data_IF_261208085129
#
_entry.id   IF_261208085129
#
_cell.length_a   1.000
_cell.length_b   1.000
_cell.length_c   1.000
_cell.angle_alpha   90.00
_cell.angle_beta   90.00
_cell.angle_gamma   90.00
#
_symmetry.space_group_name_H-M   'P 1'
#
loop_
_entity.id
_entity.type
_entity.pdbx_description
1 polymer ?
#
# COMPACT_ATOMS: atom_id res chain seq x y z
N UNK A 1 -7.00 -6.84 -26.40
CA UNK A 1 -7.54 -8.45 -26.96
C UNK A 1 -9.19 -7.70 -27.30
N UNK A 2 -9.48 -7.66 -28.62
CA UNK A 2 -10.59 -7.57 -29.46
C UNK A 2 -11.63 -8.47 -28.73
N UNK A 3 -12.78 -8.29 -28.35
CA UNK A 3 -14.17 -8.99 -27.99
C UNK A 3 -14.92 -9.31 -29.65
N UNK A 4 -15.16 -10.34 -29.92
CA UNK A 4 -16.12 -10.48 -30.52
C UNK A 4 -17.73 -10.76 -30.06
N UNK A 5 -18.63 -10.62 -30.86
CA UNK A 5 -19.98 -10.46 -30.44
C UNK A 5 -20.49 -11.99 -30.76
N UNK A 6 -19.37 -13.16 -30.71
CA UNK A 6 -19.89 -14.72 -31.04
C UNK A 6 -20.66 -15.08 -30.69
N UNK A 7 -21.58 -14.12 -29.53
CA UNK A 7 -22.91 -15.34 -29.09
C UNK A 7 -22.10 -16.32 -28.48
N UNK A 8 -20.42 -16.42 -27.83
CA UNK A 8 -19.99 -17.68 -27.51
C UNK A 8 -20.46 -18.11 -26.27
N UNK A 9 -20.48 -19.60 -25.81
CA UNK A 9 -20.76 -20.04 -24.26
C UNK A 9 -20.39 -20.96 -23.85
N UNK A 10 -19.62 -21.37 -22.90
CA UNK A 10 -19.40 -22.05 -21.99
C UNK A 10 -20.34 -22.61 -21.01
N UNK A 11 -20.22 -23.92 -21.37
CA UNK A 11 -21.33 -24.40 -20.09
C UNK A 11 -20.45 -25.58 -19.37
N UNK A 12 -20.51 -25.61 -18.04
CA UNK A 12 -19.60 -26.55 -17.61
C UNK A 12 -21.29 -27.06 -16.32
N UNK A 13 -20.22 -28.92 -16.43
CA UNK A 13 -21.90 -29.38 -16.28
C UNK A 13 -20.61 -30.60 -15.08
N UNK A 14 -20.84 -30.37 -13.57
CA UNK A 14 -20.64 -31.41 -12.75
C UNK A 14 -21.65 -32.62 -12.08
N UNK A 15 -21.61 -33.44 -12.31
CA UNK A 15 -22.65 -34.67 -11.83
C UNK A 15 -22.43 -35.17 -10.18
N UNK A 16 -23.41 -34.92 -9.58
CA UNK A 16 -22.83 -35.65 -8.39
C UNK A 16 -22.89 -37.39 -8.37
N UNK A 17 -23.50 -37.72 -9.50
CA UNK A 17 -23.00 -39.17 -9.57
C UNK A 17 -21.75 -39.66 -10.22
N UNK A 18 -20.97 -38.87 -10.17
CA UNK A 18 -19.21 -38.41 -10.88
C UNK A 18 -18.52 -37.39 -11.12
N UNK A 19 -18.38 -37.54 -9.24
CA UNK A 19 -17.61 -36.24 -8.99
C UNK A 19 -16.49 -35.84 -9.61
N UNK A 20 -15.78 -36.89 -9.92
CA UNK A 20 -14.07 -36.32 -10.01
C UNK A 20 -14.65 -36.75 -12.21
N UNK A 21 -15.96 -36.54 -12.52
CA UNK A 21 -15.73 -35.81 -13.66
C UNK A 21 -16.30 -34.80 -14.52
N UNK A 22 -15.95 -33.64 -14.82
CA UNK A 22 -16.43 -31.97 -15.29
C UNK A 22 -16.63 -32.69 -16.82
N UNK A 23 -17.84 -31.95 -17.56
CA UNK A 23 -17.99 -32.03 -18.32
C UNK A 23 -18.16 -30.75 -18.99
N UNK A 24 -17.05 -30.40 -20.34
CA UNK A 24 -17.09 -29.09 -20.20
C UNK A 24 -17.19 -29.00 -22.38
N UNK A 25 -18.40 -27.87 -22.15
CA UNK A 25 -18.67 -27.56 -23.75
C UNK A 25 -18.83 -26.33 -23.93
N UNK A 26 -18.31 -25.70 -24.87
CA UNK A 26 -17.22 -24.43 -25.34
C UNK A 26 -18.03 -24.36 -26.90
N UNK A 27 -18.83 -22.96 -27.35
CA UNK A 27 -19.86 -22.86 -28.48
C UNK A 27 -19.10 -21.23 -28.48
N UNK A 28 -18.62 -21.17 -29.92
CA UNK A 28 -18.66 -19.68 -30.52
C UNK A 28 -19.59 -19.77 -31.65
N UNK A 29 -20.11 -18.79 -31.76
CA UNK A 29 -21.11 -18.54 -32.98
C UNK A 29 -20.27 -18.38 -34.16
N UNK A 30 -19.78 -17.54 -34.28
CA UNK A 30 -18.85 -16.96 -35.13
C UNK A 30 -17.01 -16.93 -34.98
N UNK A 31 -16.92 -17.89 -35.94
CA UNK A 31 -15.67 -17.92 -35.82
C UNK A 31 -14.28 -16.18 -36.42
N UNK A 32 -13.59 -16.63 -34.80
CA UNK A 32 -12.64 -15.49 -34.85
C UNK A 32 -11.25 -15.25 -34.88
N UNK A 33 -10.30 -14.68 -35.14
CA UNK A 33 -9.11 -15.11 -35.12
C UNK A 33 -8.79 -15.85 -33.72
N UNK A 34 -7.84 -17.00 -33.82
CA UNK A 34 -7.24 -18.12 -32.85
C UNK A 34 -6.96 -17.17 -31.58
N UNK A 35 -7.37 -18.26 -30.69
CA UNK A 35 -6.64 -17.87 -29.25
C UNK A 35 -5.12 -17.64 -29.54
N UNK A 36 -4.82 -16.51 -28.90
CA UNK A 36 -3.33 -15.97 -28.66
C UNK A 36 -2.72 -16.56 -27.48
N UNK A 37 -2.12 -17.91 -27.68
CA UNK A 37 -1.24 -18.60 -26.48
C UNK A 37 -0.95 -17.27 -25.62
N UNK A 38 -1.12 -17.41 -24.06
CA UNK A 38 -0.93 -16.68 -23.41
C UNK A 38 0.37 -17.16 -22.25
N UNK A 39 0.45 -18.28 -22.52
CA UNK A 39 1.63 -19.04 -21.72
C UNK A 39 2.75 -17.98 -21.95
N UNK A 40 3.70 -18.27 -20.88
CA UNK A 40 5.48 -17.81 -21.04
C UNK A 40 6.06 -18.75 -21.40
N UNK A 41 6.56 -18.21 -22.37
CA UNK A 41 7.69 -18.73 -23.29
C UNK A 41 9.13 -19.61 -22.37
N UNK A 42 9.05 -21.27 -22.35
CA UNK A 42 10.24 -21.61 -21.78
C UNK A 42 11.66 -21.08 -21.75
N UNK A 43 12.26 -20.18 -22.82
CA UNK A 43 12.91 -19.62 -22.83
C UNK A 43 12.65 -18.06 -21.16
N UNK A 44 12.26 -17.56 -21.19
CA UNK A 44 11.40 -16.74 -20.20
C UNK A 44 11.16 -17.26 -19.12
N UNK A 45 10.42 -18.70 -18.95
CA UNK A 45 11.14 -19.76 -17.51
C UNK A 45 11.97 -19.96 -16.85
N UNK A 46 13.37 -20.23 -18.13
CA UNK A 46 14.10 -20.21 -17.79
C UNK A 46 14.74 -19.32 -16.96
N UNK A 47 14.78 -18.30 -17.78
CA UNK A 47 15.25 -16.87 -18.02
C UNK A 47 14.87 -16.10 -16.07
N UNK A 48 13.69 -16.91 -15.43
CA UNK A 48 13.09 -16.40 -14.20
C UNK A 48 13.36 -17.22 -13.29
N UNK A 49 13.56 -18.70 -13.93
CA UNK A 49 14.02 -19.83 -12.42
C UNK A 49 15.85 -18.98 -12.30
N UNK A 50 16.72 -18.62 -13.54
CA UNK A 50 17.80 -18.30 -12.99
C UNK A 50 17.81 -16.99 -12.16
N UNK A 51 17.17 -16.28 -12.37
CA UNK A 51 16.76 -14.54 -11.72
C UNK A 51 16.16 -15.18 -10.50
N UNK A 52 15.48 -15.87 -10.05
CA UNK A 52 14.83 -16.51 -8.66
C UNK A 52 15.38 -15.98 -8.01
N UNK A 53 16.31 -15.68 -7.84
CA UNK A 53 16.75 -14.43 -6.27
C UNK A 53 16.44 -13.30 -6.88
N UNK A 54 16.36 -12.44 -7.48
CA UNK A 54 16.12 -10.93 -7.96
C UNK A 54 15.02 -10.72 -7.98
N UNK A 55 14.48 -9.46 -7.71
CA UNK A 55 13.40 -9.31 -7.69
C UNK A 55 12.02 -9.16 -8.59
N UNK A 56 11.15 -9.62 -8.70
CA UNK A 56 10.13 -9.91 -9.94
C UNK A 56 10.17 -8.37 -11.40
N UNK A 57 10.07 -7.08 -10.24
CA UNK A 57 10.37 -6.02 -11.45
C UNK A 57 11.81 -5.75 -12.25
N UNK A 58 13.01 -6.71 -11.89
CA UNK A 58 14.14 -6.30 -12.56
C UNK A 58 14.11 -8.11 -13.48
N UNK A 59 13.47 -8.62 -13.49
CA UNK A 59 13.45 -9.75 -14.08
C UNK A 59 12.50 -9.20 -15.41
N UNK A 60 11.35 -8.06 -14.85
CA UNK A 60 10.58 -7.98 -15.84
C UNK A 60 11.48 -6.61 -16.67
N UNK A 61 12.01 -5.80 -16.55
CA UNK A 61 13.02 -4.60 -16.97
C UNK A 61 13.97 -5.19 -18.00
N UNK A 62 14.47 -6.44 -17.34
CA UNK A 62 15.60 -7.39 -18.62
C UNK A 62 14.71 -8.10 -19.27
N UNK A 63 13.47 -8.52 -19.14
CA UNK A 63 12.28 -8.92 -20.14
C UNK A 63 12.33 -7.89 -21.68
N UNK A 64 12.05 -6.77 -20.94
CA UNK A 64 11.92 -5.42 -21.97
C UNK A 64 13.06 -4.96 -22.22
N UNK A 65 13.90 -5.34 -21.55
CA UNK A 65 15.39 -4.54 -22.62
C UNK A 65 15.72 -5.76 -23.74
N UNK A 66 15.93 -7.41 -23.78
CA UNK A 66 15.67 -8.37 -24.25
C UNK A 66 14.50 -8.20 -25.30
N UNK A 67 13.53 -7.67 -25.32
CA UNK A 67 12.32 -7.75 -25.91
C UNK A 67 11.22 -6.94 -25.85
N UNK A 68 11.45 -5.66 -26.27
CA UNK A 68 10.64 -4.54 -25.90
C UNK A 68 9.05 -4.63 -26.46
N UNK A 69 8.71 -5.48 -27.45
CA UNK A 69 7.52 -5.75 -27.67
C UNK A 69 6.88 -6.96 -27.61
N UNK A 70 7.13 -7.74 -26.59
CA UNK A 70 6.61 -8.55 -25.65
C UNK A 70 4.83 -8.93 -25.37
N UNK A 71 4.14 -9.37 -25.52
CA UNK A 71 2.78 -9.53 -25.24
C UNK A 71 2.73 -9.63 -23.73
N UNK A 72 4.01 -10.35 -23.42
CA UNK A 72 3.57 -10.55 -22.04
C UNK A 72 3.60 -9.74 -20.88
N UNK A 73 3.42 -9.67 -19.67
CA UNK A 73 2.76 -8.67 -18.81
C UNK A 73 3.99 -8.96 -17.63
N UNK A 74 3.90 -7.89 -16.53
CA UNK A 74 4.65 -7.99 -15.29
C UNK A 74 3.64 -8.95 -14.57
N UNK A 75 2.47 -9.41 -14.74
CA UNK A 75 1.86 -9.76 -13.70
C UNK A 75 1.91 -11.36 -13.92
N UNK A 76 2.18 -11.80 -15.13
CA UNK A 76 2.47 -13.06 -15.50
C UNK A 76 4.04 -13.58 -14.55
N UNK A 77 4.94 -12.82 -15.03
CA UNK A 77 6.35 -13.00 -14.54
C UNK A 77 6.31 -12.82 -13.09
N UNK A 78 5.32 -12.03 -12.80
CA UNK A 78 5.16 -12.25 -10.92
C UNK A 78 4.71 -13.68 -10.52
N UNK A 79 3.58 -13.75 -11.37
CA UNK A 79 2.58 -15.29 -10.62
C UNK A 79 3.67 -16.42 -11.13
N UNK A 80 4.44 -16.45 -12.17
CA UNK A 80 5.88 -17.33 -12.32
C UNK A 80 7.10 -17.48 -11.39
N UNK A 81 7.45 -16.19 -11.01
CA UNK A 81 8.19 -16.34 -10.25
C UNK A 81 7.90 -16.66 -8.30
N UNK A 82 6.85 -16.21 -8.00
CA UNK A 82 5.76 -16.23 -7.07
C UNK A 82 6.15 -18.33 -7.10
N UNK A 83 5.29 -18.95 -7.97
CA UNK A 83 5.23 -20.13 -7.98
C UNK A 83 6.88 -20.94 -7.81
N UNK A 84 7.07 -21.02 -8.73
CA UNK A 84 9.05 -21.46 -8.48
C UNK A 84 9.39 -20.95 -7.21
N UNK A 85 9.31 -19.81 -6.55
CA UNK A 85 10.14 -19.14 -5.33
C UNK A 85 8.64 -20.19 -3.78
N UNK A 86 7.56 -20.76 -4.51
CA UNK A 86 6.75 -20.74 -2.91
C UNK A 86 7.17 -21.69 -2.45
N UNK A 87 8.07 -23.31 -2.72
CA UNK A 87 8.77 -23.94 -1.97
C UNK A 87 10.26 -23.11 -1.15
N UNK A 88 10.58 -22.06 -1.39
CA UNK A 88 11.59 -21.56 -0.94
C UNK A 88 11.15 -20.59 0.76
N UNK A 89 10.08 -20.35 0.21
CA UNK A 89 10.12 -19.13 1.31
C UNK A 89 8.13 -19.49 2.21
N UNK A 90 7.23 -20.27 1.68
CA UNK A 90 6.61 -21.21 2.23
C UNK A 90 6.90 -22.45 2.82
N UNK A 91 7.70 -22.53 3.92
CA UNK A 91 8.19 -23.80 4.98
C UNK A 91 7.17 -24.46 5.42
N UNK A 92 5.93 -23.43 5.62
CA UNK A 92 4.44 -24.13 6.51
C UNK A 92 3.20 -23.32 6.04
N UNK A 93 2.11 -24.48 6.04
CA UNK A 93 0.81 -24.09 5.49
C UNK A 93 0.21 -22.68 6.48
N UNK A 94 0.76 -22.75 8.13
CA UNK A 94 0.28 -21.62 8.26
C UNK A 94 0.98 -20.27 8.21
N UNK A 95 0.85 -19.24 7.65
CA UNK A 95 1.72 -17.96 7.01
C UNK A 95 2.72 -17.47 8.66
N UNK A 96 2.27 -17.71 9.94
CA UNK A 96 3.02 -17.01 10.71
C UNK A 96 4.01 -18.23 11.05
N UNK A 97 3.61 -19.67 11.50
CA UNK A 97 4.73 -20.44 11.27
C UNK A 97 5.68 -20.87 10.36
N UNK A 98 5.47 -20.59 9.30
CA UNK A 98 6.07 -20.01 8.18
C UNK A 98 7.43 -18.95 8.26
N UNK A 99 6.65 -17.99 8.65
CA UNK A 99 7.58 -17.03 9.12
C UNK A 99 8.39 -17.11 9.72
N UNK A 100 8.31 -17.06 11.15
CA UNK A 100 9.35 -18.26 11.78
C UNK A 100 10.21 -19.20 11.34
N UNK A 101 9.80 -19.76 10.77
CA UNK A 101 10.39 -20.71 10.54
C UNK A 101 11.80 -20.23 8.80
N UNK A 102 11.23 -19.48 8.53
CA UNK A 102 12.24 -18.31 7.71
C UNK A 102 12.96 -17.84 8.45
N UNK A 103 12.68 -16.82 9.34
CA UNK A 103 13.31 -16.45 10.22
C UNK A 103 14.26 -17.10 10.87
N UNK A 104 14.17 -17.97 11.40
CA UNK A 104 15.19 -19.30 12.22
C UNK A 104 16.12 -19.49 11.14
N UNK A 105 15.75 -19.89 10.17
CA UNK A 105 16.78 -20.48 8.63
C UNK A 105 17.75 -19.07 8.85
N UNK A 106 17.49 -17.90 8.91
CA UNK A 106 18.57 -16.83 8.21
C UNK A 106 19.06 -16.40 9.66
N UNK A 107 18.52 -16.39 10.69
CA UNK A 107 18.88 -16.22 12.10
C UNK A 107 20.37 -16.24 12.00
N UNK A 108 21.24 -15.63 12.61
CA UNK A 108 22.69 -15.54 12.67
C UNK A 108 23.55 -15.67 11.46
N UNK A 109 23.02 -15.29 10.17
CA UNK A 109 23.32 -15.28 9.11
C UNK A 109 23.08 -13.99 8.66
N UNK A 110 22.19 -13.94 7.91
CA UNK A 110 21.46 -12.51 6.89
C UNK A 110 21.00 -11.29 8.21
N UNK A 111 19.81 -12.46 8.88
CA UNK A 111 19.46 -11.48 9.69
C UNK A 111 19.48 -12.00 11.32
N UNK A 112 19.60 -11.11 12.46
CA UNK A 112 19.25 -11.27 13.55
C UNK A 112 17.97 -10.90 14.17
N UNK A 113 17.61 -12.25 14.45
CA UNK A 113 16.16 -12.46 15.52
C UNK A 113 16.04 -11.50 16.30
N UNK A 114 15.28 -10.07 16.86
CA UNK A 114 15.15 -9.25 17.65
C UNK A 114 14.68 -9.34 18.89
N UNK A 115 15.16 -10.01 20.14
CA UNK A 115 14.44 -10.53 21.22
C UNK A 115 13.27 -9.60 21.71
N UNK A 116 11.57 -9.36 21.82
CA UNK A 116 11.06 -8.56 22.40
C UNK A 116 10.37 -9.40 23.49
N UNK A 117 10.06 -8.94 24.55
CA UNK A 117 9.21 -9.42 25.86
C UNK A 117 7.87 -9.87 25.33
N UNK A 118 7.26 -10.98 25.40
CA UNK A 118 6.14 -11.40 24.92
C UNK A 118 4.96 -10.70 26.14
N UNK A 119 4.03 -10.39 25.50
CA UNK A 119 2.79 -9.89 26.22
C UNK A 119 1.80 -10.36 25.56
N UNK A 120 0.52 -10.33 26.80
CA UNK A 120 -0.50 -10.83 26.60
C UNK A 120 -0.98 -10.14 25.26
N UNK A 121 -1.57 -10.59 24.59
CA UNK A 121 -2.28 -9.55 23.44
C UNK A 121 -1.76 -9.22 22.35
N UNK A 122 -0.38 -9.22 22.31
CA UNK A 122 0.61 -8.37 21.42
C UNK A 122 1.29 -10.16 20.85
N UNK A 123 1.34 -9.99 19.80
CA UNK A 123 2.19 -10.64 18.64
C UNK A 123 3.00 -10.44 17.98
N UNK A 124 4.80 -10.81 18.14
CA UNK A 124 5.29 -9.88 17.32
C UNK A 124 6.90 -10.69 16.83
N UNK A 125 6.93 -10.71 15.47
CA UNK A 125 7.89 -11.52 15.05
C UNK A 125 9.08 -9.73 13.99
N UNK A 126 10.38 -10.10 14.95
CA UNK A 126 11.00 -8.89 14.84
C UNK A 126 12.35 -9.17 14.30
N UNK A 127 13.27 -8.35 13.22
CA UNK A 127 14.60 -8.88 12.83
C UNK A 127 15.36 -7.65 12.49
N UNK A 128 16.48 -7.77 13.14
CA UNK A 128 17.15 -7.12 11.81
C UNK A 128 17.96 -7.32 10.98
N UNK A 129 18.80 -6.37 9.70
CA UNK A 129 19.49 -6.85 8.58
C UNK A 129 21.01 -7.19 9.04
N UNK A 130 21.55 -8.17 9.28
CA UNK A 130 23.11 -8.22 10.04
C UNK A 130 23.78 -7.57 9.61
N UNK A 131 24.21 -7.97 7.85
CA UNK A 131 25.27 -7.48 7.42
C UNK A 131 25.50 -5.66 7.57
N UNK A 132 23.82 -4.97 7.24
CA UNK A 132 23.49 -4.01 7.43
C UNK A 132 24.22 -2.69 8.17
N UNK A 133 23.56 -3.73 9.71
CA UNK A 133 24.03 -3.38 10.74
C UNK A 133 25.75 -3.12 11.22
N UNK A 134 26.29 -4.60 11.16
CA UNK A 134 28.02 -4.95 10.78
C UNK A 134 28.51 -3.71 10.15
N UNK A 135 27.95 -3.53 9.47
CA UNK A 135 29.30 -3.08 8.21
C UNK A 135 28.85 -0.85 8.33
N UNK A 136 27.61 -0.96 9.23
CA UNK A 136 27.03 0.64 8.62
C UNK A 136 26.31 1.31 10.30
N UNK A 137 26.35 0.14 10.83
CA UNK A 137 25.53 0.68 12.44
C UNK A 137 26.17 1.77 12.86
N UNK A 138 27.69 1.76 13.21
CA UNK A 138 28.39 2.75 14.00
C UNK A 138 28.16 4.36 12.66
N UNK A 139 27.97 4.43 11.62
CA UNK A 139 28.08 5.67 11.04
C UNK A 139 26.64 5.99 10.78
N UNK A 140 25.79 5.41 11.49
CA UNK A 140 24.08 5.85 11.64
C UNK A 140 23.72 6.88 12.90
N UNK A 141 23.64 7.60 11.76
CA UNK A 141 23.06 9.12 12.84
C UNK A 141 21.91 9.38 12.84
N UNK A 142 21.30 9.40 12.37
CA UNK A 142 19.87 9.32 11.27
C UNK A 142 18.99 8.07 11.57
N UNK A 143 17.69 7.65 12.18
CA UNK A 143 16.87 6.77 12.40
C UNK A 143 15.28 6.83 11.82
N UNK A 144 14.79 6.64 10.58
CA UNK A 144 13.93 6.84 10.58
C UNK A 144 12.67 5.13 11.24
N UNK A 145 11.34 5.39 11.24
CA UNK A 145 10.24 4.45 11.43
C UNK A 145 9.21 4.84 11.00
N UNK A 146 8.66 3.84 9.91
CA UNK A 146 7.15 3.57 10.02
C UNK A 146 6.18 2.64 9.98
N UNK A 147 5.15 2.44 9.95
CA UNK A 147 4.46 1.10 9.92
C UNK A 147 3.78 1.42 8.59
N UNK A 148 2.90 0.41 8.25
CA UNK A 148 2.25 -0.16 7.09
C UNK A 148 1.46 -1.32 7.80
N UNK A 149 0.24 -0.97 7.38
CA UNK A 149 -0.94 -1.84 7.61
C UNK A 149 -1.69 -2.31 6.36
N UNK A 150 -2.43 -3.72 6.23
CA UNK A 150 -3.16 -4.38 5.00
C UNK A 150 -1.93 -4.76 3.65
N UNK A 151 -1.06 -4.84 4.53
CA UNK A 151 0.51 -5.65 3.86
C UNK A 151 0.36 -7.24 3.70
N UNK A 152 -0.44 -7.98 4.32
CA UNK A 152 -0.53 -9.19 4.27
C UNK A 152 -1.35 -9.84 4.56
N UNK A 153 -2.07 -10.88 4.34
CA UNK A 153 -3.60 -11.49 4.60
C UNK A 153 -3.79 -11.93 6.03
N UNK A 154 -2.84 -11.88 6.96
CA UNK A 154 -3.38 -11.97 8.21
C UNK A 154 -3.40 -11.00 9.11
N UNK A 155 -3.16 -10.02 8.44
CA UNK A 155 -3.86 -8.38 9.38
C UNK A 155 -2.61 -8.03 9.96
N UNK A 156 -1.10 -8.61 9.96
CA UNK A 156 -0.04 -7.80 10.93
C UNK A 156 0.27 -6.41 10.01
N UNK A 157 0.62 -5.75 11.16
CA UNK A 157 1.40 -4.43 11.20
C UNK A 157 2.55 -4.36 10.35
N UNK A 158 3.20 -3.42 9.68
CA UNK A 158 4.67 -4.18 9.43
C UNK A 158 5.25 -2.56 9.97
N UNK A 159 6.31 -2.58 11.08
CA UNK A 159 7.26 -1.16 11.28
C UNK A 159 8.34 -1.97 9.96
N UNK A 160 9.42 -0.89 9.52
CA UNK A 160 10.13 -1.03 8.82
C UNK A 160 11.44 0.34 9.71
N UNK A 161 12.47 0.52 10.40
CA UNK A 161 13.11 0.89 10.70
C UNK A 161 14.22 1.12 9.45
N UNK A 162 14.80 2.47 9.48
CA UNK A 162 15.72 3.13 7.87
C UNK A 162 16.30 3.64 8.83
N UNK A 163 17.96 3.39 8.63
CA UNK A 163 19.00 4.41 9.12
C UNK A 163 19.69 4.77 7.31
N UNK A 164 20.24 6.34 7.85
CA UNK A 164 20.85 7.04 6.97
C UNK A 164 22.27 6.74 7.00
N UNK A 165 22.96 6.34 5.65
CA UNK A 165 24.45 6.53 5.62
C UNK A 165 24.79 6.69 4.00
N UNK A 166 25.98 7.73 4.18
CA UNK A 166 26.79 8.23 2.95
C UNK A 166 25.52 8.62 1.83
N UNK A 167 24.32 9.10 2.08
CA UNK A 167 23.47 10.05 1.60
C UNK A 167 22.15 8.89 0.73
N UNK A 168 22.57 7.25 1.21
CA UNK A 168 21.69 6.63 0.93
C UNK A 168 20.69 5.75 2.38
N UNK A 169 19.35 5.39 1.84
CA UNK A 169 18.15 5.04 3.15
C UNK A 169 18.83 3.48 2.96
N UNK A 170 19.01 2.85 4.28
CA UNK A 170 19.85 1.54 4.70
C UNK A 170 18.20 0.44 5.63
N UNK A 171 17.93 0.05 4.92
CA UNK A 171 17.00 -1.01 5.85
C UNK A 171 17.72 -1.59 6.89
N UNK A 172 17.29 -1.12 8.29
CA UNK A 172 17.66 -1.86 9.67
C UNK A 172 17.41 -2.71 10.19
N UNK A 173 15.93 -2.84 10.27
CA UNK A 173 15.12 -3.60 11.37
C UNK A 173 13.32 -3.73 10.70
N UNK A 174 13.04 -5.16 11.09
CA UNK A 174 11.48 -4.90 10.30
C UNK A 174 10.55 -5.72 11.47
N UNK A 175 9.86 -5.14 11.89
CA UNK A 175 8.72 -5.83 13.02
C UNK A 175 7.65 -6.04 12.60
N UNK A 176 6.88 -7.13 12.45
CA UNK A 176 5.66 -7.65 12.61
C UNK A 176 4.94 -8.03 13.42
N UNK A 177 3.66 -7.28 13.70
CA UNK A 177 2.73 -7.15 15.01
C UNK A 177 1.76 -7.23 14.66
N UNK A 178 0.66 -8.11 15.81
CA UNK A 178 -1.19 -7.83 15.96
C UNK A 178 -0.98 -8.10 17.62
N UNK A 179 -2.07 -6.77 17.19
CA UNK A 179 -2.74 -6.58 18.87
C UNK A 179 -4.09 -7.23 18.84
N UNK A 180 -4.66 -7.80 20.01
CA UNK A 180 -5.40 -8.16 20.14
C UNK A 180 -6.25 -6.94 21.06
N UNK A 181 -7.26 -7.32 21.41
CA UNK A 181 -8.36 -6.33 22.79
C UNK A 181 -7.85 -7.17 24.19
N UNK A 182 -7.06 -7.56 24.32
CA UNK A 182 -6.43 -7.79 25.56
C UNK A 182 -5.53 -7.65 25.96
N UNK A 183 -4.67 -6.70 24.90
CA UNK A 183 -3.14 -6.17 25.00
C UNK A 183 -3.72 -4.99 26.04
N UNK A 184 -2.82 -4.91 26.99
CA UNK A 184 -2.61 -3.82 28.37
C UNK A 184 -2.19 -2.61 27.24
N UNK A 185 -2.62 -1.59 28.18
CA UNK A 185 -2.13 0.08 27.58
C UNK A 185 -0.82 0.30 27.51
N UNK A 186 -0.39 0.55 26.42
CA UNK A 186 1.08 1.04 25.92
C UNK A 186 1.84 -0.09 25.63
N UNK A 187 1.09 -1.22 25.41
CA UNK A 187 2.00 -2.46 24.93
C UNK A 187 2.56 -2.21 23.59
N UNK A 188 2.17 -1.60 23.12
CA UNK A 188 3.15 -1.97 21.59
C UNK A 188 4.24 -0.63 21.73
N UNK A 189 4.08 0.52 22.40
CA UNK A 189 5.13 1.27 23.13
C UNK A 189 5.94 0.39 23.67
N UNK A 190 5.70 -0.57 24.77
CA UNK A 190 6.89 -1.79 25.34
C UNK A 190 7.90 -1.89 24.55
N UNK A 191 6.86 -2.66 23.22
CA UNK A 191 7.34 -3.80 22.36
C UNK A 191 7.95 -3.12 21.22
N UNK A 192 7.82 -2.11 20.97
CA UNK A 192 8.47 -1.17 20.08
C UNK A 192 9.95 -0.92 20.76
N UNK A 193 9.84 -0.68 22.18
CA UNK A 193 10.52 -0.12 22.62
C UNK A 193 12.03 -0.90 23.06
N UNK A 194 11.18 -2.27 23.25
CA UNK A 194 12.27 -3.57 22.74
C UNK A 194 13.17 -3.43 21.77
N UNK A 195 12.48 -3.41 20.59
CA UNK A 195 13.29 -3.01 19.13
C UNK A 195 13.69 -2.33 19.24
N UNK A 196 13.73 -0.69 19.28
CA UNK A 196 14.60 0.28 19.58
C UNK A 196 15.69 0.44 20.11
N UNK A 197 15.45 -0.11 21.82
CA UNK A 197 16.71 -0.56 22.65
C UNK A 197 18.06 -1.85 21.99
N UNK A 198 17.40 -2.47 21.06
CA UNK A 198 17.99 -3.56 20.43
C UNK A 198 19.05 -3.01 19.24
N UNK A 199 18.27 -2.06 18.49
CA UNK A 199 18.68 -1.13 17.76
C UNK A 199 19.76 -0.17 17.94
N UNK A 200 19.39 0.73 19.19
CA UNK A 200 20.65 1.57 19.66
C UNK A 200 21.56 1.14 20.11
N UNK A 201 21.32 -0.09 20.37
CA UNK A 201 23.09 -0.96 21.00
C UNK A 201 23.64 -1.23 20.02
N UNK A 202 23.46 -1.19 18.55
CA UNK A 202 23.98 -1.45 17.06
C UNK A 202 24.50 -0.26 16.39
N UNK A 203 23.55 0.87 16.71
CA UNK A 203 23.55 2.19 16.15
C UNK A 203 24.01 3.39 17.17
N UNK A 204 25.29 2.96 17.91
CA UNK A 204 25.27 3.65 18.99
C UNK A 204 24.97 5.32 18.64
N UNK A 205 25.54 5.85 17.53
CA UNK A 205 25.61 7.61 17.10
C UNK A 205 24.38 7.80 16.53
N UNK A 206 23.46 7.15 17.11
CA UNK A 206 22.34 7.78 16.93
C UNK A 206 22.22 9.43 17.36
N UNK A 207 21.75 10.47 16.88
CA UNK A 207 21.53 12.12 17.25
C UNK A 207 20.06 12.52 16.46
N UNK A 208 19.45 11.78 15.59
CA UNK A 208 18.53 12.40 15.36
C UNK A 208 17.53 10.76 15.12
N UNK A 209 16.04 11.24 15.15
CA UNK A 209 14.83 10.01 15.49
C UNK A 209 13.68 10.82 14.34
N UNK A 210 13.61 9.67 13.66
CA UNK A 210 12.04 10.25 12.88
C UNK A 210 10.91 9.34 13.05
N UNK A 211 9.71 9.81 12.95
CA UNK A 211 8.70 9.29 12.84
C UNK A 211 7.20 9.45 11.95
N UNK A 212 6.37 8.94 11.74
CA UNK A 212 4.94 9.74 11.88
C UNK A 212 4.64 10.24 13.00
N UNK A 213 3.37 11.11 12.76
CA UNK A 213 2.39 11.34 14.34
C UNK A 213 1.93 9.85 14.91
N UNK A 214 2.28 8.84 14.98
CA UNK A 214 2.09 7.84 15.64
C UNK A 214 2.40 7.71 17.06
N UNK A 215 1.62 7.47 18.24
CA UNK A 215 2.13 8.16 19.64
C UNK A 215 2.78 6.79 20.38
N UNK A 216 2.82 5.53 19.53
CA UNK A 216 3.59 4.52 20.06
C UNK A 216 4.93 4.39 19.95
N UNK A 217 5.11 4.91 18.22
CA UNK A 217 6.43 4.94 17.90
C UNK A 217 7.27 6.34 18.29
N UNK A 218 6.51 7.88 18.76
CA UNK A 218 7.02 8.86 19.40
C UNK A 218 7.53 8.56 20.74
N UNK A 219 6.51 7.93 21.57
CA UNK A 219 7.07 7.33 23.07
C UNK A 219 7.88 6.59 22.90
N UNK A 220 8.03 5.79 22.46
CA UNK A 220 8.81 4.33 22.39
C UNK A 220 10.82 5.20 21.48
N UNK A 221 10.41 5.88 20.60
CA UNK A 221 12.22 6.28 20.54
C UNK A 221 12.39 7.28 21.50
N UNK A 222 11.38 8.21 22.10
CA UNK A 222 11.70 9.34 23.32
C UNK A 222 12.45 8.88 24.59
N UNK A 223 11.56 7.22 24.70
CA UNK A 223 11.97 6.41 25.90
C UNK A 223 13.31 5.73 25.94
N UNK A 224 13.80 5.00 24.55
CA UNK A 224 14.79 4.25 24.49
C UNK A 224 16.09 5.04 23.30
N UNK A 225 16.04 6.31 23.27
CA UNK A 225 16.77 6.80 22.32
C UNK A 225 16.98 8.50 23.07
N UNK A 226 17.33 8.58 23.72
CA UNK A 226 16.85 9.88 24.93
C UNK A 226 17.81 10.85 24.46
N UNK A 227 19.17 10.68 23.82
CA UNK A 227 20.15 11.98 24.02
C UNK A 227 19.74 11.99 21.95
N UNK A 228 18.66 11.71 21.53
CA UNK A 228 18.52 11.43 20.00
C UNK A 228 17.33 12.87 19.96
N UNK A 229 17.64 13.18 19.01
CA UNK A 229 16.04 15.15 19.00
C UNK A 229 15.78 14.61 17.90
N UNK A 230 14.69 13.83 18.70
CA UNK A 230 13.05 13.30 17.87
C UNK A 230 12.70 14.53 16.61
N UNK A 231 11.66 13.74 15.52
CA UNK A 231 11.06 15.05 14.92
C UNK A 231 10.06 14.30 14.62
N UNK A 232 9.17 14.71 13.82
CA UNK A 232 7.99 14.46 12.89
C UNK A 232 8.59 14.01 11.44
N UNK A 233 8.28 13.02 10.82
CA UNK A 233 9.02 12.37 9.72
C UNK A 233 8.04 13.86 8.30
N UNK A 234 9.55 14.72 7.69
CA UNK A 234 9.01 16.05 6.89
C UNK A 234 8.49 15.48 6.17
N UNK A 235 8.38 14.51 5.10
CA UNK A 235 7.34 13.87 4.33
C UNK A 235 5.71 13.07 4.45
N UNK A 236 5.81 12.95 5.92
CA UNK A 236 4.25 12.74 6.61
C UNK A 236 3.53 13.97 6.92
N UNK A 237 4.57 15.09 7.78
CA UNK A 237 4.00 15.63 8.13
C UNK A 237 3.60 16.83 6.89
N UNK A 238 4.45 17.04 5.55
CA UNK A 238 3.95 17.71 4.86
C UNK A 238 2.60 16.98 3.91
N UNK A 239 2.83 15.96 3.64
CA UNK A 239 1.62 14.89 2.79
C UNK A 239 0.55 15.78 3.76
N UNK A 240 0.23 15.08 5.04
CA UNK A 240 -0.62 16.08 5.82
C UNK A 240 -0.91 17.06 6.06
N UNK A 241 -0.27 17.82 5.66
CA UNK A 241 -0.83 19.54 5.24
C UNK A 241 -1.76 19.41 4.02
N UNK A 242 -0.85 18.96 2.88
CA UNK A 242 -1.36 19.03 1.61
C UNK A 242 -2.73 18.19 1.60
N UNK A 243 -3.08 16.95 1.90
CA UNK A 243 -4.33 16.16 2.61
C UNK A 243 -5.23 17.03 3.42
N UNK A 244 -4.90 17.78 4.12
CA UNK A 244 -5.48 18.72 4.96
C UNK A 244 -6.06 19.79 4.23
N UNK A 245 -5.36 20.67 3.78
CA UNK A 245 -5.77 22.04 2.97
C UNK A 245 -6.54 21.79 1.47
N UNK A 246 -6.09 20.03 1.25
CA UNK A 246 -7.31 19.96 -0.22
C UNK A 246 -8.25 19.87 -0.39
N UNK A 247 -8.85 19.00 0.79
CA UNK A 247 -10.14 18.51 1.75
C UNK A 247 -10.83 19.96 1.80
N UNK A 248 -11.94 20.12 1.12
CA UNK A 248 -13.05 20.73 1.22
C UNK A 248 -14.21 20.22 1.86
N UNK A 249 -13.50 20.42 3.52
CA UNK A 249 -14.23 19.96 5.03
C UNK A 249 -13.99 21.13 5.49
N UNK A 250 -15.21 21.36 6.18
CA UNK A 250 -15.14 22.66 7.20
C UNK A 250 -14.02 21.92 8.13
N UNK A 251 -13.30 23.15 9.22
CA UNK A 251 -12.42 23.13 9.97
C UNK A 251 -13.19 22.03 10.83
N UNK A 252 -12.64 21.14 11.81
CA UNK A 252 -13.24 20.86 12.73
C UNK A 252 -13.18 22.14 13.81
N UNK A 253 -14.55 22.25 15.03
CA UNK A 253 -15.20 23.12 15.89
C UNK A 253 -12.97 23.47 16.69
N UNK A 254 -12.58 25.14 16.27
CA UNK A 254 -11.64 25.52 17.03
C UNK A 254 -11.92 25.43 18.66
N UNK A 255 -10.90 25.67 19.54
CA UNK A 255 -11.55 26.45 20.90
C UNK A 255 -10.03 26.95 21.12
N UNK A 256 -10.07 28.02 20.71
CA UNK A 256 -8.98 29.09 20.69
C UNK A 256 -8.74 29.13 22.49
N UNK A 257 -9.25 29.25 23.50
CA UNK A 257 -9.28 29.24 24.73
C UNK A 257 -8.69 28.14 25.48
N UNK A 258 -9.00 27.29 24.89
CA UNK A 258 -8.50 25.57 25.36
C UNK A 258 -7.52 25.35 24.90
N UNK A 259 -6.71 25.86 23.63
CA UNK A 259 -5.65 25.72 22.84
C UNK A 259 -4.69 27.02 23.85
N UNK A 260 -4.72 27.88 23.80
CA UNK A 260 -4.07 29.00 24.95
C UNK A 260 -3.75 28.46 26.42
N UNK A 261 -5.03 27.72 26.67
CA UNK A 261 -4.50 27.18 28.08
C UNK A 261 -3.62 25.71 27.85
N UNK A 262 -3.51 25.23 26.57
CA UNK A 262 -2.16 24.66 26.87
C UNK A 262 -0.97 24.63 26.31
N UNK A 263 -1.06 26.15 25.67
CA UNK A 263 -0.40 26.68 24.67
C UNK A 263 -0.16 28.08 24.54
N UNK A 264 0.57 28.52 26.10
CA UNK A 264 0.10 29.98 25.98
C UNK A 264 0.64 31.06 24.96
N UNK A 265 1.47 30.65 24.01
CA UNK A 265 1.82 31.34 22.76
C UNK A 265 0.27 31.30 21.84
N UNK A 266 -0.38 31.04 21.79
CA UNK A 266 -1.80 31.07 21.24
C UNK A 266 -2.63 32.08 21.50
N UNK A 267 -3.14 33.22 20.89
CA UNK A 267 -3.77 34.05 21.07
C UNK A 267 -4.91 33.44 21.62
N UNK A 268 -5.92 33.92 22.49
CA UNK A 268 -6.51 32.95 23.36
C UNK A 268 -8.14 34.38 21.85
N UNK A 269 -7.82 34.95 21.35
CA UNK A 269 -8.99 35.63 20.37
C UNK A 269 -8.54 34.63 18.89
N UNK A 270 -7.15 34.29 18.53
CA UNK A 270 -7.48 33.82 17.25
C UNK A 270 -8.26 32.64 16.59
N UNK A 271 -9.07 32.83 16.02
CA UNK A 271 -10.25 31.74 15.30
C UNK A 271 -9.35 31.71 13.36
N UNK A 272 -9.50 30.32 13.47
CA UNK A 272 -9.11 30.13 11.87
C UNK A 272 -10.26 30.66 11.04
N UNK A 273 -10.22 31.31 10.24
CA UNK A 273 -10.91 32.25 9.22
C UNK A 273 -12.11 31.58 8.37
N UNK A 274 -12.45 30.41 8.64
CA UNK A 274 -13.48 29.76 8.84
C UNK A 274 -14.46 30.31 9.15
N UNK A 275 -15.18 31.11 9.17
CA UNK A 275 -17.02 31.66 9.50
C UNK A 275 -17.75 30.46 9.44
N UNK A 276 -18.23 29.78 10.16
CA UNK A 276 -19.26 28.68 9.89
C UNK A 276 -20.81 29.54 9.69
N UNK A 277 -21.18 29.77 8.50
CA UNK A 277 -22.22 30.47 8.11
C UNK A 277 -23.44 29.83 9.29
N UNK A 278 -23.82 31.03 10.69
CA UNK A 278 -24.56 31.07 11.39
C UNK A 278 -24.65 30.62 12.55
N UNK A 279 -23.33 31.65 13.18
CA UNK A 279 -24.13 31.82 14.66
C UNK A 279 -24.46 33.41 14.40
N UNK A 280 -25.66 33.36 14.54
CA UNK A 280 -26.30 35.13 14.92
C UNK A 280 -26.38 35.13 16.43
N UNK A 281 -25.24 35.72 17.17
CA UNK A 281 -25.22 36.83 18.00
C UNK A 281 -26.00 37.68 17.64
N UNK A 282 -27.48 37.49 18.29
CA UNK A 282 -28.36 38.92 18.63
C UNK A 282 -27.34 39.79 19.22
N UNK A 283 -26.98 40.91 18.53
CA UNK A 283 -26.50 41.94 19.51
C UNK A 283 -28.04 43.00 19.98
N UNK A 284 -27.92 43.36 21.12
CA UNK A 284 -28.97 43.86 21.91
C UNK A 284 -29.07 45.75 20.85
N UNK A 285 -30.08 45.38 21.16
CA UNK A 285 -30.80 46.58 20.00
C UNK A 285 -30.39 47.73 20.73
N UNK A 286 -29.54 49.22 20.36
CA UNK A 286 -29.92 50.04 20.89
C UNK A 286 -30.16 51.14 20.31
N UNK A 287 -31.24 51.96 19.87
CA UNK A 287 -31.71 52.50 19.03
C UNK A 287 -31.06 53.81 18.90
N UNK A 288 -31.83 55.03 17.48
CA UNK A 288 -31.89 56.01 17.30
C UNK A 288 -30.52 56.58 16.42
N UNK A 289 -31.58 56.79 14.58
CA UNK A 289 -31.43 57.77 14.20
C UNK A 289 -30.47 58.28 12.92
N UNK A 290 -31.13 57.96 12.01
CA UNK A 290 -30.21 59.48 10.92
C UNK A 290 -30.31 58.59 9.25
N UNK A 291 -31.28 58.77 8.63
CA UNK A 291 -30.81 59.37 7.22
C UNK A 291 -30.52 58.62 5.88
N UNK A 292 -31.40 57.97 5.02
CA UNK A 292 -31.45 57.63 3.56
C UNK A 292 -30.18 58.68 2.52
N UNK A 293 -29.76 57.17 1.92
CA UNK A 293 -30.07 57.66 0.56
C UNK A 293 -29.00 56.61 -0.27
N UNK A 294 -29.79 56.00 -1.38
CA UNK A 294 -29.66 54.91 -2.00
C UNK A 294 -28.81 55.09 -3.07
N UNK A 295 -28.00 54.53 -3.80
CA UNK A 295 -27.88 54.25 -5.69
C UNK A 295 -27.68 52.97 -5.84
N UNK A 296 -27.94 52.56 -6.70
CA UNK A 296 -28.02 51.04 -7.59
C UNK A 296 -26.93 51.29 -8.13
N UNK A 297 -25.72 49.97 -8.46
CA UNK A 297 -25.37 49.86 -10.06
C UNK A 297 -25.09 48.10 -10.26
N UNK A 298 -25.96 48.16 -11.23
CA UNK A 298 -26.12 46.95 -12.11
C UNK A 298 -24.69 46.53 -13.12
N UNK A 299 -24.24 45.67 -12.96
CA UNK A 299 -23.62 45.08 -14.26
C UNK A 299 -23.49 43.56 -14.28
N UNK A 300 -23.98 42.88 -15.30
CA UNK A 300 -23.91 41.59 -15.84
C UNK A 300 -22.38 41.48 -16.91
N UNK A 301 -21.63 41.24 -16.82
CA UNK A 301 -21.23 39.84 -18.25
C UNK A 301 -21.00 38.44 -18.11
N UNK A 302 -21.72 37.76 -19.05
CA UNK A 302 -21.07 36.37 -18.87
C UNK A 302 -20.99 36.20 -20.59
N UNK A 303 -20.23 35.15 -20.86
CA UNK A 303 -20.26 34.33 -22.05
C UNK A 303 -19.85 32.97 -22.26
N UNK A 304 -20.84 32.82 -22.88
CA UNK A 304 -20.56 31.02 -23.65
C UNK A 304 -19.77 30.37 -24.42
N UNK A 305 -19.22 29.48 -24.59
CA UNK A 305 -19.56 28.32 -25.51
C UNK A 305 -19.30 28.29 -26.87
N UNK A 306 -18.83 27.08 -26.97
CA UNK A 306 -18.90 26.20 -28.62
C UNK A 306 -18.34 24.70 -28.24
N UNK A 307 -18.62 24.03 -28.66
CA UNK A 307 -18.55 22.62 -29.03
C UNK A 307 -18.63 22.73 -30.52
N UNK A 308 -17.37 20.69 -31.59
CA UNK A 308 -18.18 20.81 -32.54
C UNK A 308 -17.97 19.33 -32.59
N UNK A 309 -18.76 18.98 -33.99
CA UNK A 309 -18.90 17.16 -33.81
C UNK A 309 -18.96 16.90 -35.20
N UNK A 310 -18.30 16.19 -35.75
CA UNK A 310 -18.94 15.43 -37.17
C UNK A 310 -18.23 14.23 -37.40
N UNK A 311 -19.25 13.79 -37.55
CA UNK A 311 -20.05 12.03 -38.06
C UNK A 311 -19.68 12.05 -39.70
N UNK A 312 -19.30 10.94 -40.38
CA UNK A 312 -19.74 10.33 -41.69
C UNK A 312 -19.66 8.47 -41.60
N UNK A 313 -20.54 7.93 -42.23
CA UNK A 313 -20.37 6.84 -42.15
C UNK A 313 -20.42 6.57 -43.84
N UNK A 314 -20.46 5.14 -43.96
CA UNK A 314 -21.32 4.26 -44.63
C UNK A 314 -20.53 2.78 -45.36
N UNK A 315 -21.14 1.79 -45.52
CA UNK A 315 -21.31 0.24 -46.43
C UNK A 315 -20.60 -0.45 -46.66
N UNK A 316 -21.47 -1.59 -46.09
CA UNK A 316 -20.66 -2.71 -46.57
C UNK A 316 -21.06 -3.52 -48.04
N UNK A 317 -21.02 -4.56 -48.63
CA UNK A 317 -21.03 -6.26 -48.11
C UNK A 317 -20.47 -6.97 -48.83
N UNK A 318 -20.29 -7.98 -47.79
CA UNK A 318 -20.38 -9.72 -48.77
C UNK A 318 -20.55 -11.35 -47.92
N UNK A 319 -21.58 -11.82 -47.45
CA UNK A 319 -21.59 -12.72 -46.98
C UNK A 319 -20.67 -14.06 -47.77
N UNK A 320 -19.78 -15.29 -46.81
CA UNK A 320 -19.60 -16.59 -47.08
C UNK A 320 -19.71 -17.21 -46.43
N UNK A 321 -20.28 -18.61 -46.44
CA UNK A 321 -21.30 -19.09 -45.46
C UNK A 321 -19.64 -19.98 -44.85
N UNK A 322 -19.74 -20.11 -43.47
CA UNK A 322 -18.81 -20.15 -42.32
C UNK A 322 -19.42 -21.53 -42.05
N UNK A 323 -18.74 -22.57 -42.05
CA UNK A 323 -18.72 -23.84 -41.37
C UNK A 323 -18.54 -23.71 -39.60
N UNK A 324 -19.64 -24.43 -38.90
CA UNK A 324 -19.66 -24.50 -37.92
C UNK A 324 -18.60 -25.43 -37.35
N UNK A 325 -17.63 -24.88 -36.88
CA UNK A 325 -16.82 -25.99 -35.71
C UNK A 325 -17.40 -26.41 -35.00
N UNK A 326 -17.98 -27.41 -34.62
CA UNK A 326 -17.91 -28.32 -33.22
C UNK A 326 -17.14 -28.81 -32.44
N UNK A 327 -16.06 -28.34 -31.57
CA UNK A 327 -15.14 -29.37 -30.54
C UNK A 327 -15.93 -30.25 -29.11
N UNK A 328 -15.86 -31.46 -29.72
CA UNK A 328 -16.38 -31.76 -28.15
C UNK A 328 -14.83 -32.30 -27.94
N UNK A 329 -14.23 -31.68 -26.31
CA UNK A 329 -13.55 -32.34 -25.71
C UNK A 329 -13.96 -33.13 -24.54
N UNK A 330 -13.64 -34.39 -24.09
CA UNK A 330 -13.97 -35.00 -23.23
C UNK A 330 -12.54 -35.22 -22.12
N UNK A 331 -12.62 -34.42 -21.38
CA UNK A 331 -10.75 -34.28 -20.63
C UNK A 331 -11.09 -35.08 -19.12
N UNK A 332 -10.43 -36.07 -19.00
CA UNK A 332 -10.64 -37.09 -17.62
C UNK A 332 -9.38 -36.32 -17.15
N UNK A 333 -10.02 -35.75 -15.48
CA UNK A 333 -8.82 -35.94 -14.71
C UNK A 333 -8.92 -36.80 -13.57
N UNK A 334 -7.72 -37.37 -13.37
CA UNK A 334 -7.58 -38.38 -12.25
C UNK A 334 -7.10 -37.69 -11.05
N UNK A 335 -7.87 -37.27 -10.01
CA UNK A 335 -7.48 -36.95 -8.85
C UNK A 335 -6.97 -37.93 -8.13
N UNK A 336 -5.51 -37.96 -7.63
CA UNK A 336 -4.78 -38.51 -7.14
C UNK A 336 -4.24 -37.66 -5.72
#
# INVERSE_FOLDING_TARGET
MTRYDCEGWLRVTVSDDMPDTVRVRIRHHSAHGKYTDIAIPDNIKELISQMSNSVPSQIWDRILQENPDTELTRKQIYAHWTHINKNKWRLHENQVESAHAVMKKFDGKDIEIIPVKEEKGIAVMAFGLKEILENYGHSIAEVAMDSTWKTNAVGHELYAAVGEANGRALPLAFVFTTSTGEAAPNAKDRMLGDVLEWLAKRCPNIIFTLSDKDQSEINAFRAKIRNAKHQLCYWHAIKYLEERLAEDKAPAKYDCRRAHNLFKFIDPTWAPGVTTKKDHVKEPEASAGGSKTGVNDKSMVGAGVMKERQTNAVAGPEETAVSVEEREATIFYSLQ
#
